data_IF_424076725572
#
_entry.id   IF_424076725572
#
_cell.length_a   1.000
_cell.length_b   1.000
_cell.length_c   1.000
_cell.angle_alpha   90.00
_cell.angle_beta   90.00
_cell.angle_gamma   90.00
#
_symmetry.space_group_name_H-M   'P 1'
#
loop_
_entity.id
_entity.type
_entity.pdbx_description
1 polymer ?
#
# COMPACT_ATOMS: atom_id res chain seq x y z
N UNK A 1 -7.51 -28.17 0.67
CA UNK A 1 -7.38 -27.02 1.89
C UNK A 1 -8.15 -25.78 1.25
N UNK A 2 -8.79 -25.23 2.58
CA UNK A 2 -9.77 -24.29 2.45
C UNK A 2 -9.22 -22.72 3.14
N UNK A 3 -8.42 -23.05 3.40
CA UNK A 3 -7.60 -21.35 3.81
C UNK A 3 -6.59 -20.58 3.08
N UNK A 4 -6.05 -19.82 3.13
CA UNK A 4 -5.40 -18.79 2.69
C UNK A 4 -4.20 -19.30 3.47
N UNK A 5 -2.83 -19.19 2.28
CA UNK A 5 -1.27 -19.24 3.25
C UNK A 5 -1.20 -18.67 4.29
N UNK A 6 -0.91 -18.59 5.77
CA UNK A 6 -0.64 -17.92 6.63
C UNK A 6 -0.04 -16.41 6.34
N UNK A 7 1.13 -16.53 5.77
CA UNK A 7 1.91 -15.22 4.75
C UNK A 7 0.82 -14.37 4.57
N UNK A 8 0.59 -14.91 3.53
CA UNK A 8 -1.16 -13.94 3.26
C UNK A 8 -1.75 -12.91 3.45
N UNK A 9 -2.15 -13.27 4.97
CA UNK A 9 -3.14 -13.45 5.84
C UNK A 9 -2.28 -12.34 6.33
N UNK A 10 -1.44 -12.46 6.98
CA UNK A 10 -0.32 -11.54 7.69
C UNK A 10 -0.16 -10.55 6.93
N UNK A 11 0.57 -10.62 5.48
CA UNK A 11 0.39 -9.74 4.78
C UNK A 11 -0.53 -8.72 4.42
N UNK A 12 -1.55 -9.19 4.60
CA UNK A 12 -2.37 -8.37 4.14
C UNK A 12 -3.27 -7.39 5.41
N UNK A 13 -3.11 -8.12 6.20
CA UNK A 13 -3.17 -7.01 7.58
C UNK A 13 -2.32 -5.98 7.59
N UNK A 14 -0.97 -6.19 7.72
CA UNK A 14 0.11 -5.37 7.79
C UNK A 14 -0.49 -4.00 6.65
N UNK A 15 -0.57 -4.58 5.55
CA UNK A 15 -0.64 -3.52 4.23
C UNK A 15 -1.61 -2.94 5.03
N UNK A 16 -3.06 -3.40 5.26
CA UNK A 16 -4.21 -2.89 5.17
C UNK A 16 -3.68 -1.37 6.53
N UNK A 17 -3.44 -1.99 7.24
CA UNK A 17 -3.05 -1.29 8.64
C UNK A 17 -2.19 -0.08 8.58
N UNK A 18 -1.05 -0.16 7.55
CA UNK A 18 -0.13 0.47 6.80
C UNK A 18 -0.64 1.81 5.52
N UNK A 19 -1.47 1.42 5.11
CA UNK A 19 -2.54 2.22 3.95
C UNK A 19 -3.39 3.25 4.61
N UNK A 20 -4.01 2.75 5.68
CA UNK A 20 -5.17 3.12 6.32
C UNK A 20 -3.81 4.43 7.48
N UNK A 21 -2.99 4.08 8.23
CA UNK A 21 -2.30 5.31 9.19
C UNK A 21 -1.64 6.41 7.95
N UNK A 22 -1.20 5.64 6.50
CA UNK A 22 -0.63 6.69 5.53
C UNK A 22 -1.34 7.44 4.81
N UNK A 23 -2.63 7.14 4.81
CA UNK A 23 -4.11 7.83 4.13
C UNK A 23 -4.44 9.18 5.26
N UNK A 24 -4.57 8.66 6.15
CA UNK A 24 -4.73 9.37 7.52
C UNK A 24 -3.84 10.72 7.81
N UNK A 25 -2.80 9.68 8.06
CA UNK A 25 -1.03 10.84 8.02
C UNK A 25 -0.55 12.08 7.03
N UNK A 26 -0.68 11.03 5.66
CA UNK A 26 -0.66 12.61 4.60
C UNK A 26 -2.08 13.49 4.36
N UNK A 27 -2.63 13.24 4.38
CA UNK A 27 -4.50 13.47 4.40
C UNK A 27 -4.82 14.91 5.51
N UNK A 28 -3.87 14.24 6.55
CA UNK A 28 -4.45 15.17 7.99
C UNK A 28 -3.49 15.88 8.44
N UNK A 29 -2.19 15.26 8.50
CA UNK A 29 -1.01 16.20 9.61
C UNK A 29 -0.09 16.65 8.05
N UNK A 30 0.36 16.16 7.23
CA UNK A 30 1.49 16.70 6.50
C UNK A 30 1.23 17.54 5.32
N UNK A 31 -0.35 17.56 4.96
CA UNK A 31 -1.34 18.45 4.35
C UNK A 31 -1.31 20.19 4.94
N UNK A 32 -1.40 19.77 5.91
CA UNK A 32 -1.85 20.86 6.59
C UNK A 32 -0.63 21.58 7.23
N UNK A 33 0.33 20.92 7.44
CA UNK A 33 1.80 21.56 7.69
C UNK A 33 2.39 22.54 7.03
N UNK A 34 2.78 23.89 7.30
CA UNK A 34 3.56 24.58 6.72
C UNK A 34 4.82 24.34 6.02
N UNK A 35 5.39 24.84 4.67
CA UNK A 35 6.59 23.99 4.37
C UNK A 35 8.38 24.23 5.06
N UNK A 36 7.35 24.94 5.36
CA UNK A 36 8.89 25.96 6.85
C UNK A 36 9.05 25.50 8.23
N UNK A 37 7.88 24.85 8.55
CA UNK A 37 8.00 24.00 9.97
C UNK A 37 9.12 22.92 10.05
N UNK A 38 9.98 23.06 10.73
CA UNK A 38 10.57 21.67 10.51
C UNK A 38 10.60 20.70 11.19
N UNK A 39 9.28 20.56 11.52
CA UNK A 39 9.09 19.09 11.87
C UNK A 39 7.36 18.15 11.18
N UNK A 40 7.66 19.21 9.44
CA UNK A 40 7.20 18.70 8.40
C UNK A 40 8.34 17.70 7.60
N UNK A 41 9.71 17.92 8.18
CA UNK A 41 10.62 17.02 6.98
C UNK A 41 10.47 15.60 8.05
N UNK A 42 10.35 15.72 9.29
CA UNK A 42 10.27 14.02 10.23
C UNK A 42 9.07 13.57 9.64
N UNK A 43 7.90 14.34 9.75
CA UNK A 43 6.83 13.64 9.21
C UNK A 43 6.69 13.29 8.01
N UNK A 44 7.28 14.32 6.86
CA UNK A 44 7.36 13.59 5.35
C UNK A 44 8.39 12.38 5.37
N UNK A 45 9.46 11.75 6.18
CA UNK A 45 10.64 11.65 6.24
C UNK A 45 9.46 10.19 6.37
N UNK A 46 8.72 9.80 7.82
CA UNK A 46 7.98 8.76 8.11
C UNK A 46 6.77 8.19 7.50
N UNK A 47 6.41 9.64 6.05
CA UNK A 47 5.21 9.03 5.31
C UNK A 47 6.40 8.67 3.97
N UNK A 48 7.64 8.86 3.26
CA UNK A 48 8.15 8.60 2.41
C UNK A 48 8.53 6.92 2.84
N UNK A 49 9.02 6.90 3.84
CA UNK A 49 9.84 5.28 4.46
C UNK A 49 8.25 4.38 4.44
N UNK A 50 7.32 4.48 4.94
CA UNK A 50 6.26 3.96 4.68
C UNK A 50 5.49 3.87 3.42
N UNK A 51 5.35 4.76 2.39
CA UNK A 51 4.98 4.29 1.47
C UNK A 51 6.35 3.73 0.24
N UNK A 52 7.62 3.44 0.70
CA UNK A 52 8.30 2.63 0.19
C UNK A 52 7.92 0.86 1.04
N UNK A 53 8.38 1.46 2.00
CA UNK A 53 7.72 -0.12 2.80
C UNK A 53 6.56 -0.83 1.90
N UNK A 54 4.97 -0.08 1.77
CA UNK A 54 4.06 -0.20 1.42
C UNK A 54 4.30 -1.03 -0.12
N UNK A 55 5.49 -0.24 -1.07
CA UNK A 55 5.51 -0.92 -2.81
C UNK A 55 6.38 -2.30 -2.24
N UNK A 56 7.66 -2.35 -1.32
CA UNK A 56 8.01 -3.28 -1.35
C UNK A 56 7.50 -4.87 -0.73
N UNK A 57 6.54 -4.42 0.32
CA UNK A 57 5.21 -5.25 0.62
C UNK A 57 4.11 -5.53 -0.18
N UNK A 58 3.92 -5.31 -1.27
CA UNK A 58 3.32 -4.95 -2.37
C UNK A 58 3.55 -6.11 -2.97
N UNK A 59 4.63 -6.16 -3.41
CA UNK A 59 5.61 -7.20 -4.54
C UNK A 59 5.80 -7.79 -4.04
N UNK A 60 6.27 -8.36 -2.65
CA UNK A 60 6.22 -9.48 -1.90
C UNK A 60 4.90 -10.51 -1.75
N UNK A 61 4.08 -9.74 -1.36
CA UNK A 61 2.50 -10.25 -1.17
C UNK A 61 2.01 -10.84 -2.64
N UNK A 62 2.10 -10.12 -3.61
CA UNK A 62 2.24 -10.62 -5.19
C UNK A 62 3.29 -12.27 -5.58
N UNK A 63 4.39 -11.72 -4.90
CA UNK A 63 5.09 -12.77 -5.37
C UNK A 63 4.54 -14.24 -4.51
N UNK A 64 4.25 -13.99 -3.38
CA UNK A 64 3.35 -15.02 -2.74
C UNK A 64 2.40 -15.29 -3.10
N UNK A 65 1.23 -14.53 -3.28
CA UNK A 65 -0.03 -14.64 -4.09
C UNK A 65 0.31 -15.63 -5.63
N UNK A 66 1.39 -15.66 -6.25
CA UNK A 66 1.31 -16.93 -7.17
C UNK A 66 2.48 -17.47 -7.25
N UNK A 67 3.47 -17.97 -5.74
CA UNK A 67 3.70 -19.02 -5.17
C UNK A 67 3.10 -19.62 -4.53
N UNK A 68 2.22 -19.29 -3.76
CA UNK A 68 0.98 -20.59 -2.93
C UNK A 68 -0.18 -20.92 -3.59
N UNK A 69 -0.31 -22.33 -3.24
CA UNK A 69 -1.76 -22.39 -3.79
C UNK A 69 -3.31 -21.70 -3.40
N UNK A 70 -4.11 -21.64 -4.08
CA UNK A 70 -5.20 -20.85 -3.51
C UNK A 70 -6.15 -21.63 -3.28
N UNK A 71 -6.97 -21.88 -1.84
CA UNK A 71 -7.81 -22.31 -1.92
C UNK A 71 -8.59 -21.99 -2.53
N UNK A 72 -9.96 -23.06 -2.87
CA UNK A 72 -11.25 -23.04 -4.07
C UNK A 72 -11.81 -21.36 -3.48
N UNK A 73 -12.78 -21.04 -4.45
CA UNK A 73 -12.59 -19.49 -4.29
C UNK A 73 -14.38 -19.69 -3.58
N UNK A 74 -14.59 -18.44 -2.42
CA UNK A 74 -15.87 -18.65 -1.68
C UNK A 74 -17.19 -17.76 -2.76
N UNK A 75 -18.12 -19.02 -3.24
CA UNK A 75 -19.49 -18.45 -4.33
C UNK A 75 -19.85 -18.13 -3.22
N UNK A 76 -20.47 -16.52 -3.64
CA UNK A 76 -21.87 -16.50 -3.00
C UNK A 76 -23.10 -16.90 -3.72
N UNK A 77 -23.42 -17.26 -4.13
CA UNK A 77 -24.25 -18.24 -5.10
C UNK A 77 -24.98 -16.81 -6.32
N UNK A 78 -24.11 -15.65 -6.96
CA UNK A 78 -24.21 -15.06 -7.91
C UNK A 78 -22.64 -14.98 -8.31
N UNK A 79 -23.08 -15.35 -10.04
CA UNK A 79 -21.29 -15.18 -10.67
C UNK A 79 -21.23 -13.87 -10.72
N UNK A 80 -22.16 -12.38 -10.60
CA UNK A 80 -21.67 -11.33 -10.64
C UNK A 80 -20.94 -10.73 -9.37
N UNK A 81 -21.37 -11.23 -8.32
CA UNK A 81 -20.95 -10.94 -6.93
C UNK A 81 -19.43 -11.55 -7.31
N UNK A 82 -19.44 -12.65 -7.51
CA UNK A 82 -18.09 -13.46 -7.30
C UNK A 82 -17.05 -12.81 -8.06
N UNK A 83 -17.30 -12.44 -9.43
CA UNK A 83 -16.27 -11.22 -10.10
C UNK A 83 -16.27 -10.33 -9.65
N UNK A 84 -16.77 -9.08 -9.17
CA UNK A 84 -16.82 -8.16 -8.18
C UNK A 84 -16.00 -8.17 -7.07
N UNK A 85 -16.12 -9.34 -6.54
CA UNK A 85 -15.03 -9.94 -5.49
C UNK A 85 -13.52 -9.66 -5.96
N UNK A 86 -13.51 -10.78 -6.77
CA UNK A 86 -11.90 -10.61 -8.46
C UNK A 86 -11.47 -9.33 -8.34
N UNK A 87 -12.23 -8.76 -8.87
CA UNK A 87 -12.29 -7.26 -9.94
C UNK A 87 -11.38 -6.64 -8.83
N UNK A 88 -12.08 -6.19 -7.31
CA UNK A 88 -12.28 -5.72 -6.24
C UNK A 88 -10.66 -5.27 -5.66
N UNK A 89 -10.23 -6.87 -5.64
CA UNK A 89 -8.49 -6.92 -5.31
C UNK A 89 -8.15 -6.81 -6.01
N UNK A 90 -7.76 -7.15 -7.65
CA UNK A 90 -6.89 -6.61 -8.43
C UNK A 90 -7.16 -4.59 -8.68
N UNK A 91 -8.29 -4.33 -8.62
CA UNK A 91 -8.27 -2.94 -8.80
C UNK A 91 -7.35 -2.04 -7.32
N UNK A 92 -7.89 -2.64 -5.95
CA UNK A 92 -7.05 -2.53 -4.77
C UNK A 92 -5.27 -2.22 -5.32
N UNK A 93 -4.83 -3.23 -5.80
CA UNK A 93 -3.44 -3.83 -6.36
C UNK A 93 -3.01 -2.55 -7.07
N UNK A 94 -3.64 -2.76 -8.19
CA UNK A 94 -3.36 -1.31 -9.04
C UNK A 94 -3.41 -0.14 -8.42
N UNK A 95 -4.33 0.36 -7.55
CA UNK A 95 -4.33 2.03 -7.23
C UNK A 95 -3.31 1.55 -5.87
N UNK A 96 -3.07 0.98 -5.29
CA UNK A 96 -1.69 1.05 -4.44
C UNK A 96 -0.07 1.29 -4.67
N UNK A 97 -0.48 0.26 -6.26
CA UNK A 97 1.09 0.62 -7.23
C UNK A 97 0.92 2.12 -7.61
N UNK A 98 -0.03 2.40 -8.56
CA UNK A 98 -0.36 3.56 -8.86
C UNK A 98 0.04 4.84 -7.25
N UNK A 99 -0.28 4.44 -6.32
CA UNK A 99 0.19 5.75 -4.98
C UNK A 99 1.68 5.65 -4.67
N UNK A 100 1.82 4.44 -4.93
CA UNK A 100 3.39 4.56 -4.86
C UNK A 100 4.18 4.86 -5.63
N UNK A 101 3.98 4.91 -6.89
CA UNK A 101 4.64 5.11 -8.12
C UNK A 101 4.20 7.01 -8.54
N UNK A 102 3.26 7.59 -8.04
CA UNK A 102 2.83 8.73 -8.01
C UNK A 102 3.86 9.34 -6.88
N UNK A 103 4.06 8.67 -6.12
CA UNK A 103 4.87 9.43 -4.78
C UNK A 103 5.89 9.66 -5.13
N UNK A 104 6.75 8.25 -5.56
CA UNK A 104 7.83 8.32 -5.57
C UNK A 104 8.33 9.47 -7.19
N UNK A 105 7.35 9.45 -7.90
CA UNK A 105 7.78 10.58 -9.57
C UNK A 105 7.57 11.60 -8.43
N UNK A 106 6.91 12.13 -7.68
CA UNK A 106 7.09 13.20 -6.84
C UNK A 106 8.10 13.57 -5.71
N UNK A 107 8.66 12.41 -4.93
CA UNK A 107 10.01 12.65 -4.48
C UNK A 107 10.96 13.06 -5.63
N UNK A 108 11.10 11.82 -6.44
CA UNK A 108 12.17 12.27 -7.87
C UNK A 108 12.01 13.74 -8.28
N UNK A 109 10.74 14.12 -9.04
CA UNK A 109 11.06 15.84 -9.75
C UNK A 109 11.06 17.08 -8.45
N UNK A 110 10.65 16.23 -7.29
CA UNK A 110 11.06 17.59 -6.00
C UNK A 110 12.48 16.94 -5.58
N UNK A 111 13.43 16.65 -5.94
CA UNK A 111 14.76 16.38 -5.17
C UNK A 111 14.64 15.53 -3.96
N UNK A 112 13.58 15.44 -3.19
CA UNK A 112 13.42 15.17 -2.13
C UNK A 112 14.42 14.17 -1.50
N UNK A 113 14.72 13.06 -1.92
CA UNK A 113 15.60 12.30 -1.39
C UNK A 113 16.85 12.46 -1.04
N UNK A 114 17.98 13.42 -1.05
CA UNK A 114 18.81 13.67 -0.68
C UNK A 114 18.55 14.70 0.80
N UNK A 115 17.56 15.01 0.52
CA UNK A 115 16.65 16.02 0.97
C UNK A 115 15.99 15.10 2.65
N UNK A 116 15.16 13.87 2.46
CA UNK A 116 15.18 13.12 3.13
C UNK A 116 15.76 12.03 4.06
N UNK A 117 16.70 11.62 3.22
CA UNK A 117 17.66 10.69 3.11
C UNK A 117 19.16 10.77 3.28
N UNK A 118 19.88 12.03 3.17
CA UNK A 118 21.07 12.19 2.88
C UNK A 118 21.29 12.39 1.79
#
# INVERSE_FOLDING_TARGET
>A
MTRYHPILVALHWIMAVMVIVSLFFGKVLLSTMSNADPQKLQALTGHMTVGLALGALLLLRLAVRFASAKPPRAETGSAFLDKVGIATHWFMYVLIALMVLSGLGTALSGGLFPVVFG
#
